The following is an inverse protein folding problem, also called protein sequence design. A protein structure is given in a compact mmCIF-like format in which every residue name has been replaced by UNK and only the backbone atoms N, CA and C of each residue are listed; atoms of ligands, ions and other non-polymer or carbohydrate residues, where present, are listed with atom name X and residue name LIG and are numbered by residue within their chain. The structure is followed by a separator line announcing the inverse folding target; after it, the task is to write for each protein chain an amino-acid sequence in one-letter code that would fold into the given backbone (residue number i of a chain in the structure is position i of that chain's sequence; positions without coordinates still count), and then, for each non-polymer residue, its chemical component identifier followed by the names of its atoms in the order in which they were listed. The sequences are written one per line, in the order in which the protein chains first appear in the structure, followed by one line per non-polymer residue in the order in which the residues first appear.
data_IF_248415802413
#
_entry.id   IF_248415802413
#
_cell.length_a   1.000
_cell.length_b   1.000
_cell.length_c   1.000
_cell.angle_alpha   90.00
_cell.angle_beta   90.00
_cell.angle_gamma   90.00
#
_symmetry.space_group_name_H-M   'P 1'
#
loop_
_entity.id
_entity.type
_entity.pdbx_description
1 polymer ?
#
# COMPACT_ATOMS: atom_id res chain seq x y z
N UNK A 1 -4.05 -8.04 -8.95
CA UNK A 1 -4.06 -6.85 -8.08
C UNK A 1 -3.32 -7.38 -6.91
N UNK A 2 -2.15 -6.37 -6.13
CA UNK A 2 -1.16 -6.85 -4.95
C UNK A 2 -1.48 -6.46 -3.84
N UNK A 3 -1.58 -6.88 -2.37
CA UNK A 3 -2.52 -6.75 -1.22
C UNK A 3 -1.17 -6.59 -0.43
N UNK A 4 -0.55 -5.09 0.31
CA UNK A 4 0.24 -5.16 1.42
C UNK A 4 -0.09 -4.87 2.22
N UNK A 5 -1.06 -5.85 3.35
CA UNK A 5 -1.65 -6.14 4.60
C UNK A 5 -1.24 -6.74 5.02
N UNK A 6 -1.41 -6.35 6.69
CA UNK A 6 -1.37 -7.53 7.63
C UNK A 6 -0.46 -7.05 8.87
N UNK A 7 0.90 -6.18 9.00
CA UNK A 7 1.50 -5.78 9.98
C UNK A 7 0.91 -5.06 11.16
N UNK A 8 0.23 -3.93 10.99
CA UNK A 8 -0.78 -3.47 11.97
C UNK A 8 -1.68 -4.48 12.57
N UNK A 9 -2.54 -5.42 11.54
CA UNK A 9 -3.00 -6.53 12.28
C UNK A 9 -3.11 -7.47 13.66
N UNK A 10 -2.11 -7.79 12.67
CA UNK A 10 -1.05 -8.66 13.74
C UNK A 10 -0.24 -8.76 14.74
N UNK A 11 -0.20 -7.16 15.07
CA UNK A 11 0.06 -6.44 16.04
C UNK A 11 -0.62 -6.66 17.63
N UNK A 12 -1.92 -6.40 17.19
CA UNK A 12 -3.09 -6.14 18.16
C UNK A 12 -4.23 -7.61 18.08
N UNK A 13 -4.40 -8.63 16.87
CA UNK A 13 -5.39 -9.43 16.75
C UNK A 13 -4.27 -11.14 16.71
N UNK A 14 -5.27 -11.97 16.91
CA UNK A 14 -4.43 -13.47 16.89
C UNK A 14 -4.55 -13.69 14.83
N UNK A 15 -3.42 -14.18 14.84
CA UNK A 15 -3.82 -14.72 13.55
C UNK A 15 -4.74 -15.48 12.57
N UNK A 16 -5.34 -16.38 13.47
CA UNK A 16 -6.45 -16.83 12.98
C UNK A 16 -7.93 -16.04 12.59
N UNK A 17 -7.80 -14.85 13.51
CA UNK A 17 -8.98 -13.72 13.52
C UNK A 17 -8.45 -12.90 12.39
N UNK A 18 -7.62 -12.77 11.58
CA UNK A 18 -7.15 -12.18 10.49
C UNK A 18 -7.12 -13.04 9.39
N UNK A 19 -6.86 -13.79 9.19
CA UNK A 19 -7.03 -15.22 7.88
C UNK A 19 -8.42 -15.47 7.97
N UNK A 20 -9.22 -15.42 9.08
CA UNK A 20 -10.69 -15.55 9.09
C UNK A 20 -11.30 -14.45 8.18
N UNK A 21 -11.15 -13.22 8.74
CA UNK A 21 -10.93 -12.09 7.96
C UNK A 21 -10.62 -11.52 6.36
N UNK A 22 -9.63 -12.30 6.15
CA UNK A 22 -8.54 -12.40 4.46
C UNK A 22 -9.78 -13.11 4.20
N UNK A 23 -10.49 -14.16 4.74
CA UNK A 23 -10.73 -15.04 3.48
C UNK A 23 -11.91 -14.66 2.99
N UNK A 24 -12.76 -13.93 3.99
CA UNK A 24 -14.46 -12.78 3.98
C UNK A 24 -13.84 -12.05 3.01
N UNK A 25 -12.61 -11.45 3.25
CA UNK A 25 -12.47 -9.89 1.87
C UNK A 25 -12.50 -10.65 0.75
N UNK A 26 -11.34 -11.65 0.26
CA UNK A 26 -10.92 -12.34 -0.77
C UNK A 26 -12.06 -12.54 -1.30
N UNK A 27 -13.47 -13.61 -0.74
CA UNK A 27 -14.53 -14.02 -1.22
C UNK A 27 -15.71 -13.01 -1.71
N UNK A 28 -15.58 -12.16 -0.90
CA UNK A 28 -16.29 -10.94 -1.40
C UNK A 28 -15.81 -10.38 -2.81
N UNK A 29 -14.39 -10.04 -2.64
CA UNK A 29 -13.73 -9.45 -3.84
C UNK A 29 -14.02 -10.18 -5.19
N UNK A 30 -14.05 -11.81 -5.16
CA UNK A 30 -13.91 -12.35 -6.40
C UNK A 30 -15.60 -12.55 -6.78
N UNK A 31 -16.67 -12.39 -5.44
CA UNK A 31 -17.74 -12.73 -5.80
C UNK A 31 -18.65 -11.04 -6.43
N UNK A 32 -17.79 -9.59 -6.18
CA UNK A 32 -17.95 -8.81 -6.66
C UNK A 32 -17.36 -8.50 -8.48
N UNK A 33 -16.43 -8.75 -8.40
CA UNK A 33 -15.47 -9.07 -9.77
C UNK A 33 -15.39 -10.26 -10.37
N UNK A 34 -15.71 -10.91 -10.92
CA UNK A 34 -15.85 -12.79 -11.04
C UNK A 34 -14.53 -12.42 -11.78
N UNK A 35 -13.63 -11.71 -12.42
CA UNK A 35 -12.89 -11.90 -13.20
C UNK A 35 -11.13 -12.18 -12.34
N UNK A 36 -11.43 -11.63 -11.24
CA UNK A 36 -10.79 -11.55 -9.95
C UNK A 36 -10.81 -13.48 -9.44
N UNK A 37 -11.31 -14.15 -9.56
CA UNK A 37 -11.75 -15.77 -8.86
C UNK A 37 -10.49 -16.64 -10.25
N UNK A 38 -9.63 -16.07 -11.43
CA UNK A 38 -9.20 -16.92 -12.15
C UNK A 38 -7.46 -16.80 -11.14
N UNK A 39 -6.87 -17.47 -11.18
CA UNK A 39 -5.26 -18.02 -10.28
C UNK A 39 -4.47 -16.97 -10.42
N UNK A 40 -3.73 -16.08 -9.48
CA UNK A 40 -3.14 -15.24 -9.63
C UNK A 40 -3.38 -14.17 -10.32
N UNK A 41 -4.58 -13.61 -9.98
CA UNK A 41 -4.97 -12.33 -10.49
C UNK A 41 -5.48 -11.70 -8.98
N UNK A 42 -5.43 -12.18 -7.77
CA UNK A 42 -5.30 -11.85 -6.67
C UNK A 42 -3.28 -12.08 -5.62
N UNK A 43 -2.84 -10.87 -5.73
CA UNK A 43 -1.15 -11.14 -4.66
C UNK A 43 -1.61 -11.01 -3.41
N UNK A 44 -1.26 -11.58 -2.09
CA UNK A 44 -1.52 -11.01 -0.88
C UNK A 44 0.02 -11.19 -0.41
N UNK A 45 0.89 -10.13 0.13
CA UNK A 45 2.23 -10.45 0.45
C UNK A 45 2.28 -11.23 1.64
N UNK A 46 3.28 -11.90 1.65
CA UNK A 46 3.54 -12.07 3.52
C UNK A 46 3.65 -11.07 4.76
N UNK A 47 3.39 -10.96 5.85
CA UNK A 47 3.92 -9.74 6.75
C UNK A 47 5.11 -10.18 7.17
N UNK A 48 5.78 -8.42 6.59
CA UNK A 48 7.02 -8.82 7.19
C UNK A 48 7.35 -9.00 8.89
N UNK A 49 8.59 -9.27 9.20
CA UNK A 49 8.93 -9.20 10.78
C UNK A 49 8.74 -7.77 11.10
N UNK A 50 7.98 -7.52 12.26
CA UNK A 50 7.74 -6.76 13.14
C UNK A 50 8.24 -6.99 14.61
N UNK A 51 8.92 -5.98 15.43
CA UNK A 51 9.37 -6.45 16.87
C UNK A 51 8.55 -5.00 17.80
N UNK A 52 7.98 -4.72 17.05
CA UNK A 52 7.00 -3.07 18.10
C UNK A 52 6.05 -3.87 18.53
N UNK A 53 6.28 -4.51 20.05
CA UNK A 53 5.01 -4.98 20.65
C UNK A 53 3.96 -4.15 20.65
N UNK A 54 2.72 -5.19 21.43
CA UNK A 54 1.58 -4.42 22.21
C UNK A 54 1.04 -4.54 23.23
N UNK A 55 0.31 -4.69 24.07
CA UNK A 55 -0.41 -4.56 25.15
C UNK A 55 -0.93 -6.72 24.70
N UNK A 56 -1.25 -6.83 23.88
CA UNK A 56 -1.95 -8.47 23.36
C UNK A 56 -0.50 -9.16 23.29
N UNK A 57 0.30 -8.59 22.41
CA UNK A 57 1.64 -9.55 22.33
C UNK A 57 2.88 -8.82 23.07
N UNK A 58 3.18 -8.94 24.25
CA UNK A 58 4.08 -8.02 25.09
C UNK A 58 5.23 -8.13 24.67
N UNK A 59 6.00 -9.24 24.18
CA UNK A 59 7.11 -9.54 24.14
C UNK A 59 7.52 -9.87 22.31
N UNK A 60 8.59 -9.68 22.07
CA UNK A 60 9.13 -9.64 20.49
C UNK A 60 9.01 -11.38 20.18
N UNK A 61 9.08 -12.39 20.84
CA UNK A 61 8.74 -13.47 20.80
C UNK A 61 7.38 -14.04 20.83
N UNK A 62 6.37 -13.76 21.33
CA UNK A 62 4.65 -13.59 20.98
C UNK A 62 4.76 -12.81 20.06
N UNK A 63 5.03 -12.06 19.55
CA UNK A 63 4.64 -11.60 18.26
C UNK A 63 5.17 -11.77 17.22
N UNK A 64 6.44 -12.55 17.20
CA UNK A 64 7.01 -13.20 15.73
C UNK A 64 6.16 -14.85 15.93
N UNK A 65 5.71 -15.52 16.81
CA UNK A 65 5.11 -16.43 16.57
C UNK A 65 3.72 -16.35 15.93
N UNK A 66 2.89 -15.36 16.69
CA UNK A 66 1.90 -14.85 15.64
C UNK A 66 1.83 -14.79 14.39
N UNK A 67 3.12 -13.62 14.16
CA UNK A 67 3.58 -13.48 12.75
C UNK A 67 3.87 -14.84 12.07
N UNK A 68 4.14 -15.46 12.87
CA UNK A 68 5.06 -17.20 11.74
C UNK A 68 2.95 -17.63 11.52
N UNK A 69 2.70 -17.65 12.77
CA UNK A 69 1.06 -18.53 12.17
C UNK A 69 0.77 -17.79 11.48
N UNK A 70 0.58 -16.51 11.19
CA UNK A 70 -0.13 -15.81 10.20
C UNK A 70 0.27 -15.81 8.81
N UNK A 71 1.60 -16.27 8.44
CA UNK A 71 2.79 -16.38 7.35
C UNK A 71 1.93 -17.93 6.71
N UNK A 72 2.05 -18.69 7.78
CA UNK A 72 1.87 -20.55 7.51
C UNK A 72 0.09 -20.67 7.02
N UNK A 73 -0.89 -19.65 7.85
CA UNK A 73 -2.02 -19.54 7.37
C UNK A 73 -2.27 -19.01 6.26
N UNK A 74 -1.72 -17.77 5.57
CA UNK A 74 -1.92 -17.13 4.45
C UNK A 74 -1.55 -17.90 3.72
N UNK A 75 -0.26 -18.59 3.45
CA UNK A 75 -0.24 -19.61 2.51
C UNK A 75 -0.62 -21.07 2.27
N UNK A 76 -1.23 -21.50 3.40
CA UNK A 76 -2.32 -22.59 3.05
C UNK A 76 -3.84 -22.27 2.60
N UNK A 77 -4.57 -20.58 3.20
CA UNK A 77 -5.23 -19.73 2.31
C UNK A 77 -5.28 -19.51 0.80
N UNK A 78 -4.35 -19.68 0.51
CA UNK A 78 -3.61 -19.03 -0.72
C UNK A 78 -3.89 -20.15 -1.46
N UNK A 79 -3.80 -21.53 -1.29
CA UNK A 79 -4.33 -22.91 -2.28
C UNK A 79 -5.69 -22.84 -1.97
N UNK A 80 -6.48 -22.49 -1.07
CA UNK A 80 -7.39 -22.73 -0.95
C UNK A 80 -8.48 -21.79 -1.82
N UNK A 81 -8.38 -20.70 -2.17
CA UNK A 81 -8.90 -19.45 -2.46
C UNK A 81 -7.97 -19.19 -3.61
N UNK A 82 -7.07 -19.68 -4.46
CA UNK A 82 -6.54 -19.53 -5.59
C UNK A 82 -5.93 -18.51 -5.78
N UNK A 83 -5.04 -17.55 -4.92
CA UNK A 83 -4.79 -16.25 -4.73
C UNK A 83 -2.98 -16.59 -4.64
N UNK A 84 -2.31 -15.69 -4.95
CA UNK A 84 -0.77 -15.53 -5.29
C UNK A 84 -0.27 -14.77 -3.43
N UNK A 85 0.83 -15.92 -3.34
CA UNK A 85 1.76 -15.12 -1.99
C UNK A 85 2.76 -14.31 -2.48
N UNK A 86 3.06 -13.26 -2.12
CA UNK A 86 4.29 -12.92 -2.14
C UNK A 86 5.07 -12.20 -0.95
N UNK A 87 6.20 -12.76 -1.30
CA UNK A 87 7.50 -12.90 -0.11
C UNK A 87 8.38 -12.27 -0.32
N UNK A 88 8.94 -11.08 -0.01
CA UNK A 88 10.01 -10.13 -0.08
C UNK A 88 11.23 -10.32 1.07
N UNK A 89 11.46 -12.02 1.25
CA UNK A 89 12.29 -12.17 2.24
C UNK A 89 12.96 -11.34 2.86
N UNK A 90 12.26 -10.35 3.61
CA UNK A 90 12.81 -9.23 4.58
C UNK A 90 13.08 -9.74 5.73
N UNK A 91 14.50 -9.50 6.53
CA UNK A 91 14.67 -10.22 7.84
C UNK A 91 14.45 -8.81 8.64
N UNK A 92 14.52 -8.79 9.91
CA UNK A 92 14.90 -7.65 11.20
C UNK A 92 15.55 -6.51 10.80
N UNK A 93 17.09 -6.97 10.18
CA UNK A 93 18.50 -5.91 9.92
C UNK A 93 17.70 -4.85 8.97
N UNK A 94 16.71 -5.02 8.17
CA UNK A 94 15.77 -4.46 6.75
C UNK A 94 14.95 -3.15 7.52
N UNK A 95 14.59 -3.66 9.07
CA UNK A 95 13.75 -2.42 9.45
C UNK A 95 14.31 -1.37 10.11
N UNK A 96 13.30 -0.49 9.66
CA UNK A 96 13.68 0.99 10.64
C UNK A 96 14.01 1.46 11.81
N UNK A 97 14.07 1.88 12.23
CA UNK A 97 14.10 2.19 14.31
C UNK A 97 12.94 1.93 14.95
N UNK A 98 11.67 2.34 14.53
CA UNK A 98 10.62 2.38 15.09
C UNK A 98 10.49 0.65 14.90
N UNK A 99 11.24 -0.27 14.26
CA UNK A 99 10.88 -1.97 14.47
C UNK A 99 9.89 -2.46 13.52
N UNK A 100 9.14 -1.28 12.88
CA UNK A 100 8.33 -2.19 12.25
C UNK A 100 7.96 -1.57 10.81
N UNK A 101 8.29 -0.15 10.27
CA UNK A 101 8.52 0.00 8.76
C UNK A 101 9.76 -0.84 8.37
N UNK A 102 9.93 -0.23 7.25
CA UNK A 102 11.32 -0.62 6.54
C UNK A 102 11.68 0.33 6.58
N UNK A 103 13.46 -0.08 6.58
CA UNK A 103 14.50 1.18 6.23
C UNK A 103 14.17 2.08 5.06
N UNK A 104 14.40 3.28 4.51
CA UNK A 104 14.45 3.42 2.99
C UNK A 104 15.05 3.32 2.47
N UNK A 105 16.28 2.89 2.84
CA UNK A 105 17.89 2.01 1.78
C UNK A 105 17.48 0.87 1.33
N UNK A 106 15.97 -0.05 2.14
CA UNK A 106 15.82 -1.18 1.47
C UNK A 106 14.28 -1.26 0.65
N UNK A 107 14.56 -1.25 -0.75
CA UNK A 107 13.72 -0.95 -1.75
C UNK A 107 13.26 -2.33 -2.02
N UNK A 108 11.76 -2.56 -1.35
CA UNK A 108 10.97 -3.51 -2.27
C UNK A 108 10.67 -3.07 -3.18
N UNK A 109 11.02 -2.52 -4.25
CA UNK A 109 10.33 -2.14 -5.54
C UNK A 109 10.43 -3.04 -6.40
N UNK A 110 12.18 -3.56 -6.75
CA UNK A 110 12.37 -4.42 -7.42
C UNK A 110 11.39 -6.01 -7.28
N UNK A 111 11.10 -6.26 -6.31
CA UNK A 111 10.44 -7.47 -5.72
C UNK A 111 8.68 -7.14 -6.44
N UNK A 112 8.65 -6.01 -6.34
CA UNK A 112 6.97 -5.91 -6.71
C UNK A 112 6.95 -6.10 -8.41
N UNK A 113 8.17 -5.20 -9.07
CA UNK A 113 7.71 -5.19 -10.36
C UNK A 113 8.53 -6.90 -10.86
N UNK A 114 9.36 -7.78 -10.01
CA UNK A 114 9.87 -8.85 -10.98
C UNK A 114 8.31 -9.36 -10.73
N UNK A 115 7.59 -9.74 -9.21
CA UNK A 115 6.30 -10.15 -9.03
C UNK A 115 5.36 -9.96 -10.10
N UNK A 116 5.23 -9.15 -11.01
CA UNK A 116 4.18 -8.27 -11.77
C UNK A 116 4.22 -9.52 -12.91
N UNK A 117 6.14 -8.97 -13.19
CA UNK A 117 6.44 -9.48 -14.65
C UNK A 117 6.22 -11.30 -14.81
N UNK A 118 6.65 -11.68 -13.74
CA UNK A 118 5.91 -13.42 -13.12
C UNK A 118 5.10 -13.26 -13.91
N UNK A 119 3.60 -12.66 -13.01
CA UNK A 119 2.46 -13.16 -13.11
C UNK A 119 2.36 -13.37 -14.62
N UNK A 120 2.90 -11.77 -15.37
CA UNK A 120 2.12 -11.60 -17.15
C UNK A 120 2.91 -12.55 -18.00
N UNK A 121 3.67 -13.07 -17.75
CA UNK A 121 4.71 -14.19 -18.24
C UNK A 121 3.73 -15.54 -18.16
N UNK A 122 3.27 -16.29 -16.75
CA UNK A 122 2.14 -17.17 -16.66
C UNK A 122 0.61 -16.89 -17.30
N UNK A 123 0.35 -15.91 -17.12
CA UNK A 123 -1.21 -15.56 -17.88
C UNK A 123 -0.74 -16.08 -19.32
N UNK A 124 0.36 -15.17 -19.61
CA UNK A 124 0.83 -15.16 -21.23
C UNK A 124 0.80 -16.81 -21.65
N UNK A 125 1.55 -17.89 -20.83
CA UNK A 125 1.61 -19.00 -21.53
C UNK A 125 0.72 -19.73 -21.18
N UNK A 126 -0.20 -19.65 -20.52
CA UNK A 126 -1.42 -20.28 -20.71
C UNK A 126 -2.80 -19.95 -21.71
N UNK A 127 -2.26 -18.55 -22.41
CA UNK A 127 -3.16 -18.52 -23.47
C UNK A 127 -2.87 -19.18 -24.75
N UNK A 128 -1.67 -19.63 -24.52
CA UNK A 128 -1.21 -20.27 -26.04
C UNK A 128 -0.86 -21.77 -26.12
N UNK A 129 -1.78 -22.67 -25.08
CA UNK A 129 -1.58 -23.93 -24.87
C UNK A 129 -3.24 -24.34 -25.49
N UNK A 130 -3.21 -24.92 -26.77
CA UNK A 130 -4.23 -25.54 -27.15
C UNK A 130 -5.05 -26.50 -26.46
N UNK A 131 -6.05 -26.70 -26.82
CA UNK A 131 -7.24 -27.43 -26.28
C UNK A 131 -7.03 -28.52 -27.04
N UNK A 132 -6.83 -29.83 -25.86
CA UNK A 132 -6.21 -31.29 -26.80
C UNK A 132 -7.52 -32.05 -25.16
N UNK A 133 -8.83 -31.98 -26.34
CA UNK A 133 -10.27 -32.42 -25.23
C UNK A 133 -9.90 -33.76 -24.95
N UNK A 134 -10.25 -34.99 -24.40
CA UNK A 134 -10.14 -36.14 -23.94
C UNK A 134 -11.32 -36.33 -22.62
N UNK A 135 -12.48 -36.59 -22.77
CA UNK A 135 -13.76 -36.75 -22.62
C UNK A 135 -13.33 -38.62 -21.81
N UNK A 136 -13.27 -38.54 -20.00
CA UNK A 136 -14.38 -39.80 -19.52
C UNK A 136 -14.63 -39.44 -18.08
N UNK A 137 -15.86 -39.40 -17.65
CA UNK A 137 -16.55 -39.69 -16.35
C UNK A 137 -16.93 -41.10 -16.51
N UNK A 138 -16.27 -41.71 -15.39
CA UNK A 138 -17.98 -41.86 -14.91
C UNK A 138 -17.92 -42.18 -13.32
N UNK A 139 -19.29 -41.09 -12.91
CA UNK A 139 -19.80 -41.78 -11.49
C UNK A 139 -18.73 -42.46 -10.20
N UNK A 140 -19.22 -41.75 -9.32
CA UNK A 140 -19.81 -43.19 -7.87
C UNK A 140 -20.08 -41.80 -6.84
N UNK A 141 -21.31 -41.89 -6.34
CA UNK A 141 -22.27 -41.71 -4.99
C UNK A 141 -21.42 -41.73 -3.81
N UNK A 142 -21.73 -40.79 -2.88
CA UNK A 142 -22.21 -41.26 -1.64
C UNK A 142 -22.06 -40.15 -0.57
N UNK A 143 -23.34 -39.98 0.03
CA UNK A 143 -24.46 -38.80 1.07
C UNK A 143 -24.12 -38.72 2.19
N UNK A 144 -23.76 -37.47 3.16
CA UNK A 144 -24.47 -36.98 3.74
C UNK A 144 -23.42 -37.90 5.35
N UNK A 145 -23.74 -36.78 6.43
CA UNK A 145 -25.20 -35.90 7.15
C UNK A 145 -24.54 -34.10 7.24
N UNK A 146 -25.23 -33.71 7.52
CA UNK A 146 -25.69 -32.36 7.49
C UNK A 146 -25.67 -32.11 9.55
N UNK A 147 -24.83 -31.04 9.97
CA UNK A 147 -25.10 -30.45 11.45
C UNK A 147 -25.10 -28.96 11.22
N UNK A 148 -26.57 -28.65 11.49
CA UNK A 148 -27.21 -27.48 11.62
C UNK A 148 -27.47 -26.38 12.73
N UNK A 149 -26.26 -25.77 13.11
CA UNK A 149 -26.24 -25.29 14.73
C UNK A 149 -25.91 -23.49 14.36
N UNK A 150 -27.44 -23.20 14.55
CA UNK A 150 -27.81 -21.67 13.87
C UNK A 150 -27.09 -20.65 14.85
N UNK A 151 -26.61 -19.90 14.62
CA UNK A 151 -25.46 -18.96 15.47
C UNK A 151 -26.19 -17.61 15.11
N UNK A 152 -26.97 -17.09 16.10
CA UNK A 152 -27.55 -15.40 15.85
C UNK A 152 -26.86 -14.87 16.30
N UNK A 153 -26.04 -14.26 15.26
CA UNK A 153 -24.84 -12.69 15.62
C UNK A 153 -25.79 -11.98 15.53
N UNK A 154 -25.94 -11.24 15.98
CA UNK A 154 -26.80 -9.56 16.25
C UNK A 154 -26.23 -8.63 15.18
N UNK A 155 -26.41 -8.42 14.01
CA UNK A 155 -25.54 -7.74 13.12
C UNK A 155 -26.03 -6.48 13.06
N UNK A 156 -25.34 -5.47 13.54
CA UNK A 156 -25.30 -3.92 13.98
C UNK A 156 -25.80 -3.46 12.19
N UNK A 157 -26.88 -3.12 12.06
CA UNK A 157 -26.82 -2.40 10.41
C UNK A 157 -25.92 -1.68 9.46
N UNK A 158 -25.62 -2.41 8.47
CA UNK A 158 -24.62 -2.63 7.26
C UNK A 158 -24.30 -0.96 7.25
N UNK A 159 -25.79 -0.19 6.88
CA UNK A 159 -26.16 1.48 7.07
C UNK A 159 -25.14 1.92 7.58
N UNK A 160 -24.91 1.92 9.06
CA UNK A 160 -24.63 2.79 10.16
C UNK A 160 -22.87 2.32 9.95
N UNK A 161 -21.86 1.39 9.60
CA UNK A 161 -21.16 0.93 9.32
C UNK A 161 -20.48 1.66 8.02
N UNK A 162 -21.33 1.68 6.69
CA UNK A 162 -21.58 2.36 5.32
C UNK A 162 -21.15 4.08 5.65
N UNK A 163 -21.77 4.36 6.84
CA UNK A 163 -21.78 5.69 6.82
C UNK A 163 -20.94 6.26 7.62
N UNK A 164 -20.45 5.03 8.68
CA UNK A 164 -18.87 5.79 8.76
C UNK A 164 -17.56 5.69 8.05
N UNK A 165 -17.85 4.82 7.03
CA UNK A 165 -16.42 4.69 6.47
C UNK A 165 -16.96 5.96 5.35
N UNK A 166 -17.91 6.27 4.70
CA UNK A 166 -18.17 7.27 4.07
C UNK A 166 -17.95 8.37 4.62
N UNK A 167 -17.94 9.39 5.83
CA UNK A 167 -17.58 10.07 6.80
C UNK A 167 -15.84 10.45 6.47
N UNK A 168 -15.34 8.68 6.81
CA UNK A 168 -13.73 8.53 7.34
C UNK A 168 -13.18 8.99 5.54
N UNK A 169 -13.93 8.48 4.76
CA UNK A 169 -13.75 8.64 3.39
C UNK A 169 -13.53 10.03 2.87
N UNK A 170 -14.27 10.73 2.86
CA UNK A 170 -14.47 12.47 2.64
C UNK A 170 -13.71 12.98 3.73
N UNK A 171 -13.14 12.69 4.85
CA UNK A 171 -12.59 13.15 5.52
C UNK A 171 -11.00 13.35 5.29
N UNK A 172 -10.85 12.06 4.83
CA UNK A 172 -9.53 11.90 4.07
C UNK A 172 -9.07 12.32 2.50
N UNK A 173 -10.23 12.51 2.24
CA UNK A 173 -10.25 13.09 0.79
C UNK A 173 -9.70 14.39 0.93
N UNK A 174 -10.66 15.50 2.27
CA UNK A 174 -10.35 16.49 2.33
C UNK A 174 -9.25 16.72 2.75
N UNK A 175 -8.61 15.79 3.71
CA UNK A 175 -7.07 16.11 4.51
C UNK A 175 -5.82 15.54 3.15
N UNK A 176 -6.44 14.57 1.86
CA UNK A 176 -5.94 14.53 0.86
C UNK A 176 -5.95 15.55 -0.41
N UNK A 177 -6.32 16.53 -0.12
CA UNK A 177 -6.26 17.77 -0.81
C UNK A 177 -4.90 18.70 -1.13
N UNK A 178 -3.62 17.40 -1.09
CA UNK A 178 -2.20 17.96 -1.19
C UNK A 178 -2.02 19.23 -1.38
N UNK A 179 -2.25 20.52 -0.29
CA UNK A 179 -1.71 22.00 -0.71
C UNK A 179 -0.62 21.67 -1.30
N UNK A 180 -0.82 21.52 -2.94
CA UNK A 180 0.83 21.87 -3.33
C UNK A 180 1.11 22.94 -4.71
N UNK A 181 1.59 23.88 -4.53
CA UNK A 181 2.43 24.34 -5.60
C UNK A 181 3.35 23.91 -6.63
N UNK A 182 3.34 23.99 -8.08
CA UNK A 182 3.92 23.19 -8.95
C UNK A 182 4.81 24.27 -9.82
N UNK A 183 5.81 24.27 -9.87
CA UNK A 183 6.60 25.28 -10.84
C UNK A 183 7.86 24.25 -11.56
N UNK A 184 7.83 25.38 -12.82
CA UNK A 184 8.63 24.30 -14.08
C UNK A 184 10.04 25.48 -12.95
N UNK A 185 11.17 24.65 -13.83
CA UNK A 185 12.48 24.75 -12.75
C UNK A 185 13.59 25.14 -13.99
N UNK A 186 14.33 25.77 -13.41
CA UNK A 186 15.86 25.52 -14.80
C UNK A 186 16.70 24.86 -14.14
N UNK A 187 17.39 23.88 -14.94
CA UNK A 187 18.90 22.97 -14.32
C UNK A 187 19.41 23.50 -13.45
N UNK A 188 19.27 24.86 -13.47
CA UNK A 188 20.47 25.61 -12.43
C UNK A 188 20.05 25.45 -10.96
N UNK A 189 18.74 25.19 -10.83
CA UNK A 189 18.17 25.43 -9.75
C UNK A 189 18.57 24.25 -8.76
N UNK A 190 18.94 23.83 -7.97
CA UNK A 190 19.10 22.87 -6.94
C UNK A 190 18.17 23.01 -5.77
N UNK A 191 18.02 22.02 -5.43
CA UNK A 191 17.14 21.28 -3.73
C UNK A 191 17.72 22.84 -2.93
N UNK A 192 19.01 22.53 -2.82
CA UNK A 192 20.05 23.90 -1.63
C UNK A 192 18.90 25.22 -1.78
N UNK A 193 19.60 25.11 -2.61
CA UNK A 193 19.48 26.92 -3.69
C UNK A 193 17.85 27.28 -3.18
N UNK A 194 16.75 26.21 -3.59
CA UNK A 194 15.55 26.38 -3.62
C UNK A 194 14.61 26.54 -2.75
N UNK A 195 15.45 25.69 -1.57
CA UNK A 195 15.16 26.17 -0.05
C UNK A 195 15.98 27.19 0.54
N UNK A 196 16.89 27.72 0.45
CA UNK A 196 17.88 29.19 0.72
C UNK A 196 16.89 30.22 0.20
N UNK A 197 16.16 30.07 -0.90
CA UNK A 197 15.33 31.44 -1.92
C UNK A 197 14.04 31.01 -0.98
N UNK A 198 13.61 30.05 -0.83
CA UNK A 198 12.04 30.25 -0.31
C UNK A 198 12.12 30.37 1.46
N UNK A 199 13.22 30.25 1.82
CA UNK A 199 13.59 30.75 3.10
C UNK A 199 13.50 32.74 3.30
N UNK A 200 14.22 33.01 2.63
CA UNK A 200 14.64 34.32 2.19
C UNK A 200 13.35 35.30 1.73
N UNK A 201 12.38 34.12 1.61
CA UNK A 201 11.15 34.98 1.21
C UNK A 201 9.93 34.57 2.44
N UNK A 202 10.55 34.00 2.84
CA UNK A 202 9.46 33.61 4.97
C UNK A 202 8.48 32.94 3.72
N UNK A 203 8.54 32.28 2.51
CA UNK A 203 7.61 30.89 2.64
C UNK A 203 7.92 29.78 3.49
N UNK A 204 6.89 29.82 4.08
CA UNK A 204 6.44 28.27 5.21
C UNK A 204 5.76 27.21 4.51
N UNK A 205 6.85 25.91 3.97
CA UNK A 205 6.31 24.70 3.58
C UNK A 205 6.25 23.95 4.57
N UNK A 206 5.80 22.84 3.87
CA UNK A 206 5.98 21.14 4.77
C UNK A 206 6.59 20.75 3.98
N UNK A 207 7.38 20.31 2.94
CA UNK A 207 8.42 19.24 2.64
C UNK A 207 8.21 20.29 0.78
N UNK A 208 9.43 19.36 0.23
CA UNK A 208 9.46 19.39 -0.98
C UNK A 208 10.41 18.26 -1.51
N UNK A 209 9.51 17.31 -2.12
CA UNK A 209 9.51 16.36 -3.08
C UNK A 209 10.74 16.65 -3.90
N UNK A 210 11.97 15.07 -4.20
CA UNK A 210 12.51 15.27 -5.39
C UNK A 210 12.26 15.75 -6.35
N UNK A 211 12.46 16.40 -7.52
CA UNK A 211 12.38 17.01 -8.70
C UNK A 211 12.39 16.37 -9.64
N UNK A 212 10.87 15.96 -10.31
CA UNK A 212 11.06 15.07 -12.01
C UNK A 212 10.75 16.11 -12.60
N UNK A 213 11.14 15.63 -14.11
CA UNK A 213 10.93 16.44 -15.10
C UNK A 213 11.23 17.69 -15.03
N UNK A 214 12.22 18.50 -14.58
CA UNK A 214 12.39 19.49 -14.19
C UNK A 214 10.84 20.59 -13.82
N UNK A 215 10.18 19.58 -12.68
CA UNK A 215 8.81 20.19 -11.91
C UNK A 215 8.98 20.11 -10.78
N UNK A 216 9.63 21.35 -10.24
CA UNK A 216 9.16 21.57 -8.66
C UNK A 216 7.88 21.36 -8.32
N UNK A 217 7.60 20.43 -7.02
CA UNK A 217 6.54 20.58 -6.10
C UNK A 217 6.86 20.91 -4.81
N UNK A 218 5.94 21.96 -4.16
CA UNK A 218 6.20 22.38 -2.65
C UNK A 218 4.80 22.26 -2.22
N UNK A 219 4.93 21.32 -1.25
CA UNK A 219 3.84 21.36 -0.05
C UNK A 219 3.93 21.55 1.17
N UNK A 220 2.70 21.84 1.36
CA UNK A 220 1.96 22.97 2.57
C UNK A 220 1.47 22.14 3.30
N UNK A 221 1.02 22.73 4.83
CA UNK A 221 0.70 21.95 5.82
C UNK A 221 -1.09 22.26 5.61
N UNK A 222 -1.30 23.45 5.29
CA UNK A 222 -2.87 24.03 4.92
C UNK A 222 -2.69 24.88 3.38
N UNK A 223 -4.28 24.79 3.03
CA UNK A 223 -4.74 26.22 2.13
C UNK A 223 -4.25 27.76 2.17
N UNK A 224 -4.05 28.65 3.46
CA UNK A 224 -3.69 29.35 3.93
C UNK A 224 -2.54 30.03 3.26
N UNK A 225 -1.55 28.95 3.75
CA UNK A 225 0.39 29.22 3.47
C UNK A 225 0.52 28.72 1.73
N UNK A 226 0.02 27.96 1.60
CA UNK A 226 0.21 27.67 -0.66
C UNK A 226 -0.79 28.83 -0.76
N UNK A 227 -1.99 29.48 -0.92
CA UNK A 227 -2.53 30.97 -1.15
C UNK A 227 -1.26 32.01 -1.30
N UNK A 228 -0.58 32.11 -0.13
CA UNK A 228 0.03 33.44 0.46
C UNK A 228 1.45 33.06 -0.50
N UNK A 229 2.12 31.66 -0.51
CA UNK A 229 3.18 31.00 -0.84
C UNK A 229 2.94 31.06 -2.98
N UNK A 230 1.43 31.40 -3.20
CA UNK A 230 0.86 31.05 -4.46
C UNK A 230 1.71 32.51 -5.12
N UNK A 231 1.01 33.47 -4.59
CA UNK A 231 0.69 35.05 -4.58
C UNK A 231 2.87 35.36 -4.27
N UNK A 232 3.43 34.73 -3.53
CA UNK A 232 4.56 35.42 -4.10
C UNK A 232 5.95 34.43 -4.72
N UNK A 233 5.41 33.35 -4.27
CA UNK A 233 6.33 32.44 -6.03
C UNK A 233 5.22 32.32 -7.07
N UNK A 234 5.60 33.80 -7.97
CA UNK A 234 5.72 33.96 -9.31
C UNK A 234 5.56 32.42 -9.79
N UNK A 235 5.18 32.30 -11.07
CA UNK A 235 5.18 31.21 -12.09
C UNK A 235 6.19 31.11 -12.35
N UNK A 236 7.44 31.84 -13.28
CA UNK A 236 8.17 32.11 -13.62
C UNK A 236 9.47 32.38 -12.61
N UNK A 237 9.45 32.25 -11.37
CA UNK A 237 10.75 32.83 -10.26
C UNK A 237 11.65 31.28 -10.63
N UNK A 238 11.61 30.22 -10.91
CA UNK A 238 12.60 29.51 -11.03
C UNK A 238 12.92 29.13 -12.43
N UNK A 239 13.36 30.87 -13.31
CA UNK A 239 14.23 30.54 -14.66
C UNK A 239 15.41 30.45 -14.14
N UNK A 240 16.22 30.67 -15.52
CA UNK A 240 17.64 31.37 -15.69
C UNK A 240 17.68 32.72 -15.03
N UNK A 241 16.72 33.75 -15.72
CA UNK A 241 17.08 35.03 -15.25
C UNK A 241 17.22 35.28 -13.88
N UNK A 242 16.44 34.70 -13.18
CA UNK A 242 15.62 35.02 -11.76
C UNK A 242 17.15 34.25 -10.94
N UNK A 243 17.62 32.97 -11.25
CA UNK A 243 18.67 32.21 -10.78
C UNK A 243 19.55 33.34 -10.54
N UNK A 244 20.58 33.81 -12.09
CA UNK A 244 21.61 34.71 -12.10
C UNK A 244 21.27 36.00 -11.31
N UNK A 245 20.26 36.36 -10.58
CA UNK A 245 19.95 38.03 -9.97
C UNK A 245 19.93 37.12 -8.42
N UNK A 246 19.60 36.20 -8.29
CA UNK A 246 19.80 35.44 -6.75
C UNK A 246 20.81 34.58 -6.44
N UNK A 247 21.85 34.46 -7.09
CA UNK A 247 23.33 33.71 -7.26
C UNK A 247 23.99 35.51 -6.77
N UNK A 248 23.94 36.41 -8.21
CA UNK A 248 24.49 37.56 -7.83
C UNK A 248 24.28 38.59 -6.53
N UNK A 249 22.93 38.26 -6.23
CA UNK A 249 22.61 38.98 -4.64
C UNK A 249 23.30 38.38 -3.08
N UNK A 250 23.65 36.91 -3.68
CA UNK A 250 24.29 35.97 -1.97
C UNK A 250 26.01 36.04 -2.68
N UNK A 251 26.34 36.77 -3.73
CA UNK A 251 27.53 36.50 -3.91
C UNK A 251 28.46 37.65 -2.74
#
# INVERSE_FOLDING_TARGET
MLFLVGTNSVRVFPATQIISQTQQVVSSIQQTYPHLSQHGKISISLTFPCLKTTAQFSTEQSLLSNINVYNEELQALSSVMNFNILNFHMTNNHLAQDNMHIHFRHHIFNSIINHFDQVNQTISTAIIAPTSTSIADPTSSLSLPSDQTKINKKSKSRAVLDRKNKKRFEQLKLKRRQHTIKRKIHHQWTAVLITGYLDSIHVKYSRIPPVYNKILRIMFNNQHDQDIAAEQIGIDIFNENHYQEFVNKNR
#
